data_IF_303519507324
#
_entry.id   IF_303519507324
#
_cell.length_a   1.000
_cell.length_b   1.000
_cell.length_c   1.000
_cell.angle_alpha   90.00
_cell.angle_beta   90.00
_cell.angle_gamma   90.00
#
_symmetry.space_group_name_H-M   'P 1'
#
loop_
_entity.id
_entity.type
_entity.pdbx_description
1 polymer ?
#
# COMPACT_ATOMS: atom_id res chain seq x y z
N UNK A 1 4.24 17.85 -9.66
CA UNK A 1 4.24 17.05 -8.24
C UNK A 1 5.62 16.00 -8.07
N UNK A 2 6.13 16.44 -6.85
CA UNK A 2 7.48 15.79 -6.80
C UNK A 2 7.26 14.31 -6.66
N UNK A 3 7.23 13.19 -7.58
CA UNK A 3 7.72 11.68 -6.63
C UNK A 3 8.53 11.70 -6.39
N UNK A 4 8.58 11.80 -5.09
CA UNK A 4 9.99 11.42 -4.02
C UNK A 4 9.89 10.10 -4.66
N UNK A 5 10.87 9.32 -5.00
CA UNK A 5 11.17 7.99 -5.19
C UNK A 5 11.88 7.40 -3.64
N UNK A 6 11.13 7.33 -3.23
CA UNK A 6 11.91 6.50 -1.76
C UNK A 6 13.10 5.84 -2.15
N UNK A 7 13.75 5.71 -1.61
CA UNK A 7 15.46 4.50 -2.21
C UNK A 7 14.78 3.05 -1.57
N UNK A 8 14.73 2.13 -1.79
CA UNK A 8 14.68 0.73 -1.81
C UNK A 8 15.89 0.30 -0.03
N UNK A 9 16.62 0.94 -0.06
CA UNK A 9 18.21 1.11 0.32
C UNK A 9 17.47 1.53 1.80
N UNK A 10 16.53 2.32 2.17
CA UNK A 10 16.24 2.73 2.99
C UNK A 10 15.32 2.00 3.54
N UNK A 11 14.57 1.09 3.25
CA UNK A 11 13.36 0.41 4.46
C UNK A 11 13.66 -0.21 4.91
N UNK A 12 13.78 -0.10 6.41
CA UNK A 12 13.91 -0.50 7.23
C UNK A 12 12.52 -0.92 8.47
N UNK A 13 12.97 -2.17 8.80
CA UNK A 13 11.73 -2.22 9.77
C UNK A 13 12.32 -3.16 11.45
N UNK A 14 11.13 -2.52 12.01
CA UNK A 14 12.01 -3.25 13.73
C UNK A 14 12.66 -2.36 14.74
N UNK A 15 13.34 -1.07 14.21
CA UNK A 15 13.66 -0.33 15.00
C UNK A 15 12.80 0.85 16.11
N UNK A 16 12.16 1.48 15.31
CA UNK A 16 11.19 2.41 16.03
C UNK A 16 9.83 2.32 15.05
N UNK A 17 8.78 2.95 16.26
CA UNK A 17 7.64 3.49 15.00
C UNK A 17 7.48 4.56 13.80
N UNK A 18 8.43 5.10 14.12
CA UNK A 18 8.28 6.25 13.04
C UNK A 18 9.24 6.13 12.07
N UNK A 19 9.99 4.90 12.32
CA UNK A 19 11.23 4.85 10.80
C UNK A 19 10.30 3.08 9.75
N UNK A 20 9.70 2.65 10.48
CA UNK A 20 8.79 1.44 10.23
C UNK A 20 7.53 2.53 9.92
N UNK A 21 6.53 3.23 9.82
CA UNK A 21 6.05 4.08 8.91
C UNK A 21 6.35 4.74 8.15
N UNK A 22 7.34 5.16 7.68
CA UNK A 22 7.95 5.83 6.98
C UNK A 22 8.45 4.63 6.05
N UNK A 23 9.24 3.74 6.35
CA UNK A 23 9.55 2.42 5.55
C UNK A 23 8.49 1.56 4.73
N UNK A 24 6.88 1.55 5.58
CA UNK A 24 6.01 1.24 5.04
C UNK A 24 5.14 2.16 4.24
N UNK A 25 5.25 3.23 3.98
CA UNK A 25 4.95 3.78 2.57
C UNK A 25 6.00 3.86 1.56
N UNK A 26 6.90 3.80 1.64
CA UNK A 26 7.94 3.64 0.95
C UNK A 26 8.06 1.99 -0.05
N UNK A 27 7.65 1.19 0.74
CA UNK A 27 7.20 -0.13 0.30
C UNK A 27 6.29 0.01 -0.49
N UNK A 28 4.75 0.14 -0.17
CA UNK A 28 3.66 0.46 -0.51
C UNK A 28 3.36 1.32 -1.51
N UNK A 29 4.55 2.28 -1.99
CA UNK A 29 4.57 3.05 -3.04
C UNK A 29 5.48 2.46 -4.25
N UNK A 30 6.07 1.58 -3.82
CA UNK A 30 7.27 0.47 -4.76
C UNK A 30 6.24 -0.90 -5.36
N UNK A 31 5.63 -1.16 -4.49
CA UNK A 31 4.29 -2.30 -4.78
C UNK A 31 3.39 -1.94 -5.57
N UNK A 32 3.25 -0.49 -5.31
CA UNK A 32 2.04 -0.07 -6.68
C UNK A 32 2.31 0.44 -7.68
N UNK A 33 3.77 -0.20 -7.75
CA UNK A 33 4.26 0.60 -9.42
C UNK A 33 3.74 -0.19 -10.30
N UNK A 34 3.31 0.57 -11.39
CA UNK A 34 2.44 -0.33 -12.86
C UNK A 34 3.21 -1.14 -13.53
N UNK A 35 4.87 -1.15 -13.83
CA UNK A 35 5.50 -2.16 -14.02
C UNK A 35 5.83 -3.44 -13.29
N UNK A 36 5.72 -3.14 -11.36
CA UNK A 36 5.31 -4.61 -10.62
C UNK A 36 4.19 -4.85 -10.61
N UNK A 37 2.97 -4.31 -10.75
CA UNK A 37 1.72 -4.80 -10.62
C UNK A 37 1.00 -5.45 -12.29
N UNK A 38 1.79 -4.89 -13.21
CA UNK A 38 1.46 -5.60 -14.41
C UNK A 38 2.27 -7.10 -14.57
N UNK A 39 3.49 -7.18 -14.13
CA UNK A 39 4.02 -8.38 -13.49
C UNK A 39 3.71 -9.63 -12.54
N UNK A 40 2.92 -8.89 -11.55
CA UNK A 40 2.30 -9.14 -10.57
C UNK A 40 1.12 -9.75 -10.37
N UNK A 41 0.44 -9.02 -10.65
CA UNK A 41 -1.27 -9.14 -10.68
C UNK A 41 -1.54 -10.21 -11.65
N UNK A 42 -1.18 -10.56 -12.90
CA UNK A 42 -1.54 -12.00 -13.53
C UNK A 42 -0.68 -13.28 -12.70
N UNK A 43 0.42 -13.08 -11.71
CA UNK A 43 0.29 -14.39 -11.62
C UNK A 43 0.00 -14.88 -9.79
N UNK A 44 -0.92 -13.65 -9.42
CA UNK A 44 -1.48 -14.15 -8.06
C UNK A 44 -2.85 -15.49 -8.30
N UNK A 45 -2.78 -16.42 -7.53
CA UNK A 45 -4.38 -16.96 -7.45
C UNK A 45 -5.30 -16.28 -7.45
N UNK A 46 -6.77 -16.64 -7.65
CA UNK A 46 -7.60 -16.22 -7.04
C UNK A 46 -8.11 -15.71 -5.46
N UNK A 47 -7.15 -16.76 -4.68
CA UNK A 47 -7.11 -16.76 -3.19
C UNK A 47 -6.13 -15.96 -3.04
N UNK A 48 -5.08 -15.44 -3.71
CA UNK A 48 -4.16 -14.50 -3.12
C UNK A 48 -4.56 -12.86 -3.61
N UNK A 49 -5.46 -13.15 -4.48
CA UNK A 49 -6.36 -11.47 -5.04
C UNK A 49 -6.91 -11.30 -4.27
N UNK A 50 -7.99 -11.93 -3.48
CA UNK A 50 -9.35 -12.29 -2.68
C UNK A 50 -8.57 -11.53 -1.44
N UNK A 51 -7.98 -12.27 -1.02
CA UNK A 51 -6.44 -11.84 0.27
C UNK A 51 -6.31 -10.95 0.38
N UNK A 52 -5.50 -10.13 -0.89
CA UNK A 52 -5.04 -8.71 -0.75
C UNK A 52 -6.08 -7.93 -0.40
N UNK A 53 -7.42 -8.18 -1.73
CA UNK A 53 -8.40 -7.48 -1.45
C UNK A 53 -8.99 -6.79 0.26
N UNK A 54 -9.35 -7.78 0.42
CA UNK A 54 -9.51 -8.34 2.20
C UNK A 54 -8.99 -7.57 3.28
N UNK A 55 -7.47 -7.77 2.68
CA UNK A 55 -6.83 -7.40 4.09
C UNK A 55 -6.86 -5.94 4.00
N UNK A 56 -6.59 -5.30 2.59
CA UNK A 56 -6.56 -3.83 2.77
C UNK A 56 -7.88 -3.22 2.81
N UNK A 57 -8.99 -3.56 1.89
CA UNK A 57 -9.86 -3.32 2.52
C UNK A 57 -10.48 -3.22 3.86
N UNK A 58 -9.91 -4.42 4.42
CA UNK A 58 -10.32 -4.23 5.86
C UNK A 58 -9.09 -3.17 6.88
N UNK A 59 -8.12 -3.06 6.38
CA UNK A 59 -7.62 -1.89 7.20
C UNK A 59 -8.09 -0.36 7.18
N UNK A 60 -8.72 -0.39 5.61
CA UNK A 60 -9.11 0.86 5.71
C UNK A 60 -10.40 1.07 6.19
N UNK A 61 -11.36 -0.03 6.02
CA UNK A 61 -12.77 0.26 7.24
C UNK A 61 -12.44 0.09 8.70
N UNK A 62 -11.55 -0.35 8.91
CA UNK A 62 -10.98 0.07 10.24
C UNK A 62 -10.16 1.35 11.06
N UNK A 63 -9.94 1.85 10.30
CA UNK A 63 -9.35 2.79 10.36
C UNK A 63 -9.70 4.22 9.51
N UNK A 64 -10.88 4.45 8.75
CA UNK A 64 -11.11 5.30 7.91
C UNK A 64 -12.52 5.95 8.60
N UNK A 65 -12.98 7.09 8.51
CA UNK A 65 -14.54 7.33 8.28
C UNK A 65 -15.06 6.89 7.07
N UNK A 66 -16.37 7.44 7.34
CA UNK A 66 -17.18 7.16 5.72
C UNK A 66 -16.81 8.24 4.88
N UNK A 67 -16.34 9.54 5.52
CA UNK A 67 -15.96 10.35 5.04
C UNK A 67 -14.58 10.67 4.45
N UNK A 68 -13.64 9.64 4.92
CA UNK A 68 -12.00 9.82 4.34
C UNK A 68 -11.93 8.95 3.75
N UNK A 69 -12.86 7.70 4.15
CA UNK A 69 -12.86 6.64 2.95
C UNK A 69 -13.44 7.12 1.18
N UNK A 70 -14.35 7.81 1.66
CA UNK A 70 -15.05 8.53 -0.03
C UNK A 70 -13.97 9.78 -0.79
N UNK A 71 -13.67 10.38 0.27
CA UNK A 71 -12.88 11.44 -0.47
C UNK A 71 -11.04 11.11 -0.64
N UNK A 72 -10.61 9.83 0.42
CA UNK A 72 -8.82 9.93 -0.16
C UNK A 72 -8.86 8.72 -1.17
N UNK A 73 -9.85 7.29 -0.87
CA UNK A 73 -10.02 6.25 -1.68
C UNK A 73 -11.02 6.38 -2.73
N UNK A 74 -11.97 6.67 -2.61
CA UNK A 74 -13.04 6.71 -3.70
C UNK A 74 -12.54 7.39 -5.17
N UNK A 75 -12.09 9.13 -4.44
CA UNK A 75 -11.84 10.04 -4.96
C UNK A 75 -13.62 11.01 -5.43
N UNK A 76 -14.70 10.67 -4.66
CA UNK A 76 -15.91 11.12 -4.65
C UNK A 76 -16.40 12.30 -3.45
#
# INVERSE_FOLDING_TARGET
MKNSTFDASSICFGWDRATDERSLQAFLQRFCRPELLAVLTPRLTDSELTGLIDHISGLMKNHLSEKEYHSLFLGK
#
